data_IF_929498653934
#
_entry.id   IF_929498653934
#
_cell.length_a   1.000
_cell.length_b   1.000
_cell.length_c   1.000
_cell.angle_alpha   90.00
_cell.angle_beta   90.00
_cell.angle_gamma   90.00
#
_symmetry.space_group_name_H-M   'P 1'
#
loop_
_entity.id
_entity.type
_entity.pdbx_description
1 polymer ?
#
# COMPACT_ATOMS: atom_id res chain seq x y z
N UNK A 1 -54.69 -8.98 -9.98
CA UNK A 1 -54.40 -10.43 -8.90
C UNK A 1 -53.10 -10.70 -9.84
N UNK A 2 -51.73 -10.29 -10.34
CA UNK A 2 -50.60 -11.14 -9.03
C UNK A 2 -49.89 -9.90 -8.68
N UNK A 3 -49.56 -9.87 -7.11
CA UNK A 3 -48.40 -8.99 -6.68
C UNK A 3 -47.40 -9.67 -6.80
N UNK A 4 -45.43 -10.06 -6.84
CA UNK A 4 -45.05 -10.56 -6.49
C UNK A 4 -44.02 -9.72 -7.30
N UNK A 5 -42.46 -8.98 -7.12
CA UNK A 5 -41.58 -9.14 -5.96
C UNK A 5 -40.94 -8.42 -5.46
N UNK A 6 -40.87 -8.13 -4.03
CA UNK A 6 -39.68 -7.11 -3.58
C UNK A 6 -38.38 -7.65 -3.86
N UNK A 7 -37.30 -6.92 -4.25
CA UNK A 7 -36.27 -7.46 -4.17
C UNK A 7 -35.09 -5.87 -3.82
N UNK A 8 -35.55 -5.75 -2.23
CA UNK A 8 -34.88 -5.17 -1.55
C UNK A 8 -33.09 -5.29 -1.63
N UNK A 9 -32.89 -3.98 -2.00
CA UNK A 9 -30.87 -3.99 -2.74
C UNK A 9 -30.30 -4.00 -1.38
N UNK A 10 -29.16 -4.37 -1.40
CA UNK A 10 -28.61 -4.79 0.00
C UNK A 10 -27.52 -3.21 0.00
N UNK A 11 -27.39 -2.90 1.49
CA UNK A 11 -26.44 -2.18 2.04
C UNK A 11 -25.25 -1.95 1.82
N UNK A 12 -24.94 -1.48 0.75
CA UNK A 12 -23.26 -1.15 0.44
C UNK A 12 -22.49 -1.14 1.54
N UNK A 13 -21.39 -2.19 1.82
CA UNK A 13 -20.01 -2.43 2.16
C UNK A 13 -19.48 -1.06 3.11
N UNK A 14 -19.36 -1.66 4.16
CA UNK A 14 -18.41 -0.61 5.37
C UNK A 14 -16.97 -1.65 5.33
N UNK A 15 -15.95 -0.62 5.36
CA UNK A 15 -14.96 -0.67 5.40
C UNK A 15 -13.66 -0.17 4.78
N UNK A 16 -13.28 1.07 3.90
CA UNK A 16 -12.43 1.87 3.04
C UNK A 16 -11.65 1.91 4.41
N UNK A 17 -11.89 3.32 5.27
CA UNK A 17 -11.83 4.37 6.20
C UNK A 17 -10.52 4.03 6.58
N UNK A 18 -10.56 2.88 7.68
CA UNK A 18 -9.52 2.29 8.38
C UNK A 18 -8.20 2.22 8.63
N UNK A 19 -7.67 1.75 6.97
CA UNK A 19 -6.63 1.45 6.84
C UNK A 19 -5.57 2.68 6.18
N UNK A 20 -6.83 3.51 5.55
CA UNK A 20 -6.15 4.81 5.47
C UNK A 20 -6.06 5.73 6.50
N UNK A 21 -7.24 5.75 7.12
CA UNK A 21 -6.62 6.40 8.90
C UNK A 21 -5.27 6.00 9.82
N UNK A 22 -5.07 4.61 9.67
CA UNK A 22 -3.83 3.48 9.95
C UNK A 22 -2.78 4.55 9.39
N UNK A 23 -2.71 4.16 8.01
CA UNK A 23 -1.68 4.69 7.14
C UNK A 23 -1.09 5.83 7.15
N UNK A 24 -2.06 6.73 7.36
CA UNK A 24 -1.97 8.11 7.52
C UNK A 24 -1.54 8.85 9.27
N UNK A 25 -1.99 8.15 10.09
CA UNK A 25 -1.54 7.90 11.50
C UNK A 25 -0.33 7.54 11.57
N UNK A 26 0.39 6.66 10.74
CA UNK A 26 1.66 5.80 10.55
C UNK A 26 2.79 6.72 10.20
N UNK A 27 2.24 7.51 8.82
CA UNK A 27 2.85 8.41 8.52
C UNK A 27 3.53 9.72 9.08
N UNK A 28 2.28 10.32 9.82
CA UNK A 28 2.45 11.62 10.55
C UNK A 28 3.05 11.36 11.70
N UNK A 29 4.01 10.31 12.24
CA UNK A 29 4.93 9.75 13.03
C UNK A 29 5.95 9.15 12.18
N UNK A 30 6.41 9.48 11.16
CA UNK A 30 7.48 9.29 10.11
C UNK A 30 8.14 10.56 9.97
N UNK A 31 9.50 10.03 10.24
CA UNK A 31 10.71 11.11 9.15
C UNK A 31 11.01 10.74 8.04
N UNK A 32 10.64 11.97 7.40
CA UNK A 32 11.10 11.92 6.17
C UNK A 32 12.54 11.68 5.64
N UNK A 33 12.87 10.98 5.15
CA UNK A 33 14.43 10.37 4.87
C UNK A 33 14.54 11.31 3.41
N UNK A 34 14.08 11.28 2.46
CA UNK A 34 14.31 11.68 0.85
C UNK A 34 12.98 11.55 0.43
N UNK A 35 13.26 12.72 -0.67
CA UNK A 35 12.04 12.61 -1.22
C UNK A 35 12.46 12.73 -3.16
N UNK A 36 12.06 11.63 -3.87
CA UNK A 36 12.45 11.39 -5.32
C UNK A 36 11.49 11.70 -6.24
N UNK A 37 11.73 11.69 -7.69
CA UNK A 37 10.40 11.90 -8.23
C UNK A 37 9.25 10.39 -8.32
N UNK A 38 10.08 9.83 -7.96
CA UNK A 38 8.42 8.71 -7.86
C UNK A 38 8.20 8.07 -6.65
N UNK A 39 8.62 8.40 -5.23
CA UNK A 39 8.58 8.01 -4.10
C UNK A 39 8.85 9.36 -2.96
N UNK A 40 8.13 9.17 -1.91
CA UNK A 40 8.68 9.49 -0.58
C UNK A 40 9.37 8.46 0.44
N UNK A 41 10.45 8.72 1.01
CA UNK A 41 11.29 7.52 1.92
C UNK A 41 10.92 8.03 3.39
N UNK A 42 10.41 7.41 3.86
CA UNK A 42 10.33 7.62 6.14
C UNK A 42 10.88 6.45 6.33
N UNK A 43 11.25 7.30 7.41
CA UNK A 43 12.06 6.06 8.95
C UNK A 43 10.67 6.36 9.77
N UNK A 44 10.68 5.14 10.09
CA UNK A 44 9.80 4.75 10.84
C UNK A 44 10.07 3.61 12.06
N UNK A 45 9.36 3.30 13.09
CA UNK A 45 9.15 1.94 13.90
C UNK A 45 8.62 1.16 13.44
N UNK A 46 8.31 0.45 13.29
CA UNK A 46 7.00 -1.03 12.83
C UNK A 46 7.03 -2.42 13.62
N UNK A 47 6.50 -2.48 14.89
CA UNK A 47 6.34 -3.75 15.56
C UNK A 47 8.27 -3.70 16.60
N UNK A 48 8.23 -2.74 16.75
CA UNK A 48 9.68 -2.53 17.58
C UNK A 48 10.59 -2.19 16.82
N UNK A 49 10.82 -2.51 15.22
CA UNK A 49 11.70 -2.86 14.43
C UNK A 49 12.29 -1.52 13.89
N UNK A 50 13.39 -1.08 13.52
CA UNK A 50 13.65 0.35 12.85
C UNK A 50 13.00 -0.05 11.27
N UNK A 51 12.44 0.77 10.41
CA UNK A 51 11.62 0.39 9.25
C UNK A 51 11.73 1.55 8.45
N UNK A 52 11.97 0.95 7.03
CA UNK A 52 11.93 1.96 5.65
C UNK A 52 10.05 2.24 5.39
N UNK A 53 9.81 3.27 5.39
CA UNK A 53 8.51 3.49 4.16
C UNK A 53 9.10 4.04 3.00
N UNK A 54 8.45 3.25 1.89
CA UNK A 54 8.00 4.03 0.59
C UNK A 54 6.80 4.28 0.00
N UNK A 55 6.42 5.46 0.15
CA UNK A 55 5.40 6.38 0.01
C UNK A 55 5.09 6.59 -1.60
N UNK A 56 4.25 5.34 -2.26
CA UNK A 56 4.44 6.08 -3.88
C UNK A 56 3.79 7.28 -4.22
N UNK A 57 3.99 8.16 -5.46
CA UNK A 57 2.99 8.65 -5.99
C UNK A 57 2.07 8.21 -6.66
N UNK A 58 1.00 8.52 -6.47
CA UNK A 58 -0.33 8.26 -7.65
C UNK A 58 -0.19 8.81 -8.81
N UNK A 59 0.07 8.54 -10.18
CA UNK A 59 0.18 9.00 -11.32
C UNK A 59 -1.06 9.39 -12.24
N UNK A 60 -1.76 10.84 -11.85
CA UNK A 60 -3.25 10.92 -12.54
C UNK A 60 -3.47 11.03 -13.81
N UNK A 61 -2.36 10.34 -14.56
CA UNK A 61 -2.52 10.34 -16.19
C UNK A 61 -3.01 8.81 -16.11
N UNK A 62 -2.91 8.07 -15.22
CA UNK A 62 -2.91 6.40 -15.52
C UNK A 62 -4.55 6.66 -15.44
N UNK A 63 -4.88 5.19 -16.27
CA UNK A 63 -6.67 4.64 -15.49
C UNK A 63 -6.46 3.91 -14.36
N UNK A 64 -7.23 3.90 -13.10
CA UNK A 64 -7.07 3.51 -12.17
C UNK A 64 -6.69 1.99 -11.78
N UNK A 65 -7.40 1.20 -12.74
CA UNK A 65 -7.49 -0.55 -12.73
C UNK A 65 -5.73 -0.38 -13.56
N UNK A 66 -5.13 0.30 -14.29
CA UNK A 66 -3.76 -0.14 -14.95
C UNK A 66 -3.16 0.05 -13.84
N UNK A 67 -3.25 1.20 -12.81
CA UNK A 67 -2.47 1.53 -11.71
C UNK A 67 -2.24 0.62 -11.20
N UNK A 68 -3.38 0.08 -10.32
CA UNK A 68 -3.16 -0.84 -9.30
C UNK A 68 -2.65 -2.28 -10.19
N UNK A 69 -2.53 -2.79 -11.21
CA UNK A 69 -2.00 -3.91 -11.83
C UNK A 69 -0.64 -3.70 -11.64
N UNK A 70 -0.18 -2.10 -12.39
CA UNK A 70 1.43 -1.85 -12.65
C UNK A 70 1.87 -1.64 -10.87
N UNK A 71 1.21 -1.64 -9.97
CA UNK A 71 1.75 -0.90 -8.53
C UNK A 71 1.80 -2.36 -8.28
N UNK A 72 1.32 -3.16 -8.28
CA UNK A 72 1.21 -4.88 -7.44
C UNK A 72 2.39 -5.32 -7.85
N UNK A 73 2.32 -5.24 -9.24
CA UNK A 73 3.75 -6.25 -10.01
C UNK A 73 4.98 -5.66 -9.41
N UNK A 74 5.39 -4.25 -9.54
CA UNK A 74 6.37 -3.61 -9.05
C UNK A 74 6.41 -3.67 -7.83
N UNK A 75 5.78 -3.13 -6.74
CA UNK A 75 5.73 -3.68 -5.25
C UNK A 75 6.37 -5.48 -5.00
N UNK A 76 5.60 -6.14 -5.65
CA UNK A 76 6.11 -7.64 -5.89
C UNK A 76 7.26 -7.90 -6.29
N UNK A 77 7.98 -7.64 -7.80
CA UNK A 77 9.47 -7.52 -7.96
C UNK A 77 10.34 -6.92 -6.98
N UNK A 78 10.24 -5.63 -6.54
CA UNK A 78 10.82 -4.68 -5.45
C UNK A 78 11.21 -5.97 -4.17
N UNK A 79 10.02 -6.10 -3.45
CA UNK A 79 9.94 -7.15 -2.81
C UNK A 79 10.75 -8.63 -3.07
N UNK A 80 10.34 -9.51 -4.10
CA UNK A 80 11.40 -10.29 -4.97
C UNK A 80 12.85 -9.85 -4.72
N UNK A 81 13.47 -8.76 -5.20
CA UNK A 81 15.13 -8.18 -5.54
C UNK A 81 15.56 -7.89 -4.11
N UNK A 82 14.72 -7.24 -3.77
CA UNK A 82 15.55 -7.01 -1.80
C UNK A 82 14.98 -8.31 -0.92
N UNK A 83 14.35 -9.55 -1.29
CA UNK A 83 14.76 -10.66 -0.88
C UNK A 83 15.62 -11.58 -1.10
N UNK A 84 16.60 -11.22 -2.69
CA UNK A 84 17.48 -12.11 -3.16
C UNK A 84 18.54 -11.25 -2.90
N UNK A 85 18.95 -10.13 -2.75
CA UNK A 85 19.80 -8.96 -2.01
C UNK A 85 20.38 -9.85 -0.62
N UNK A 86 18.94 -9.89 0.17
CA UNK A 86 18.59 -10.36 1.32
C UNK A 86 19.85 -11.50 1.76
N UNK A 87 19.46 -12.49 1.21
CA UNK A 87 19.88 -13.75 0.92
C UNK A 87 21.30 -13.88 0.49
N UNK A 88 21.82 -13.32 -0.09
CA UNK A 88 22.74 -13.13 -0.42
C UNK A 88 23.53 -12.19 0.45
N UNK A 89 23.66 -11.50 1.24
CA UNK A 89 24.19 -11.49 2.63
C UNK A 89 24.48 -9.45 2.23
N UNK A 90 24.32 -9.18 1.27
CA UNK A 90 24.45 -7.41 0.58
C UNK A 90 23.56 -6.58 1.75
N UNK A 91 22.09 -6.98 2.19
CA UNK A 91 21.23 -6.13 2.56
C UNK A 91 20.97 -5.89 3.91
N UNK A 92 21.30 -5.01 4.80
CA UNK A 92 20.71 -5.20 6.70
C UNK A 92 19.10 -5.88 6.81
N UNK A 93 19.03 -6.48 7.84
CA UNK A 93 17.67 -7.35 8.31
C UNK A 93 16.32 -6.20 8.53
N UNK A 94 16.84 -5.00 7.95
CA UNK A 94 15.55 -3.88 8.25
C UNK A 94 14.54 -4.53 7.17
N UNK A 95 12.92 -4.06 7.73
CA UNK A 95 11.66 -4.27 7.21
C UNK A 95 11.86 -3.19 6.90
N UNK A 96 10.91 -3.26 4.96
CA UNK A 96 10.70 -2.21 3.85
C UNK A 96 9.08 -2.35 3.60
N UNK A 97 8.32 -1.08 3.94
CA UNK A 97 7.23 -1.22 3.78
C UNK A 97 6.62 -0.76 3.02
N UNK A 98 6.01 -0.74 2.10
CA UNK A 98 5.19 -0.19 1.13
C UNK A 98 3.78 0.44 1.21
N UNK A 99 3.68 1.94 0.89
CA UNK A 99 2.17 2.64 1.29
C UNK A 99 1.94 3.14 0.08
N UNK A 100 0.74 2.53 -0.52
CA UNK A 100 0.29 3.24 -1.37
C UNK A 100 -1.39 3.61 -0.99
N UNK A 101 -1.31 5.22 -0.85
CA UNK A 101 -2.27 5.67 -0.68
C UNK A 101 -3.29 5.39 -1.42
N UNK A 102 -4.06 4.82 -2.39
CA UNK A 102 -4.90 4.77 -3.08
C UNK A 102 -5.31 3.53 -3.42
N UNK A 103 -4.79 2.90 -3.04
CA UNK A 103 -5.76 0.80 -3.24
C UNK A 103 -5.50 -0.28 -2.01
N UNK A 104 -6.94 -0.56 -1.31
CA UNK A 104 -6.68 -1.64 -0.84
C UNK A 104 -6.09 -3.29 -1.27
N UNK A 105 -5.33 -3.52 -0.03
CA UNK A 105 -5.00 -4.78 -0.25
C UNK A 105 -5.33 -6.24 -0.35
N UNK A 106 -6.13 -5.95 -2.04
CA UNK A 106 -6.49 -7.21 -2.31
C UNK A 106 -5.15 -8.38 -2.87
N UNK A 107 -4.46 -8.65 -1.86
CA UNK A 107 -4.26 -10.04 -1.94
C UNK A 107 -4.96 -10.99 -1.20
N UNK A 108 -5.24 -12.19 -2.09
CA UNK A 108 -5.96 -13.67 -1.81
C UNK A 108 -4.67 -14.27 -0.60
#
# INVERSE_FOLDING_TARGET
TTSAHECSSPPGEPGSGRAEEMASSFLSTAELVKQGAEARLYRAAFLGKPTIIKERFPKLYRHPELHDKLNSRRTAHEVRSILRCRKAGFLPRLPCIWLNPSYNLSCP
#
